data_IF_923227595015
#
_entry.id   IF_923227595015
#
_cell.length_a   1.000
_cell.length_b   1.000
_cell.length_c   1.000
_cell.angle_alpha   90.00
_cell.angle_beta   90.00
_cell.angle_gamma   90.00
#
_symmetry.space_group_name_H-M   'P 1'
#
loop_
_entity.id
_entity.type
_entity.pdbx_description
1 polymer ?
#
# COMPACT_ATOMS: atom_id res chain seq x y z
N UNK A 1 -0.76 -2.17 -0.17
CA UNK A 1 -0.88 -1.07 0.97
C UNK A 1 -0.45 0.72 0.08
N UNK A 2 -1.68 1.20 0.14
CA UNK A 2 -1.79 2.65 -0.39
C UNK A 2 -1.17 3.38 0.56
N UNK A 3 -0.48 4.32 -1.04
CA UNK A 3 0.27 5.66 -0.46
C UNK A 3 -0.05 6.94 -1.13
N UNK A 4 -1.01 8.03 -0.46
CA UNK A 4 -0.96 9.42 -1.06
C UNK A 4 0.30 10.32 -0.59
N UNK A 5 1.21 10.76 -2.14
CA UNK A 5 1.56 12.09 -1.50
C UNK A 5 1.12 12.95 -2.46
N UNK A 6 1.28 13.89 -1.32
CA UNK A 6 0.65 15.44 -1.59
C UNK A 6 1.96 16.19 -1.88
N UNK A 7 2.36 16.94 -3.28
CA UNK A 7 3.27 17.37 -3.57
C UNK A 7 3.02 18.17 -4.53
N UNK A 8 3.26 19.71 -5.05
CA UNK A 8 2.95 20.35 -6.12
C UNK A 8 4.73 20.18 -6.72
N UNK A 9 5.70 20.17 -7.21
CA UNK A 9 6.32 19.82 -7.15
C UNK A 9 6.65 18.62 -8.12
N UNK A 10 6.88 18.21 -9.59
CA UNK A 10 6.49 17.15 -10.13
C UNK A 10 7.86 16.89 -9.91
N UNK A 11 9.08 16.93 -9.96
CA UNK A 11 10.02 16.50 -10.21
C UNK A 11 10.50 15.59 -8.65
N UNK A 12 10.31 16.33 -7.75
CA UNK A 12 9.81 15.22 -5.75
C UNK A 12 8.81 14.28 -6.34
N UNK A 13 7.45 14.43 -6.62
CA UNK A 13 6.63 13.93 -6.63
C UNK A 13 6.86 12.92 -7.54
N UNK A 14 7.40 12.91 -8.42
CA UNK A 14 7.55 11.87 -9.50
C UNK A 14 9.09 11.20 -8.60
N UNK A 15 10.08 11.35 -8.11
CA UNK A 15 11.14 10.39 -7.38
C UNK A 15 10.61 9.55 -6.45
N UNK A 16 9.63 10.31 -5.47
CA UNK A 16 9.22 9.78 -4.44
C UNK A 16 8.33 8.95 -4.91
N UNK A 17 7.16 8.70 -6.30
CA UNK A 17 6.16 7.75 -6.57
C UNK A 17 7.00 6.45 -7.19
N UNK A 18 8.25 7.26 -7.91
CA UNK A 18 9.27 6.03 -8.50
C UNK A 18 10.17 5.29 -7.53
N UNK A 19 10.26 5.63 -6.53
CA UNK A 19 10.81 4.73 -5.14
C UNK A 19 10.03 3.94 -4.62
N UNK A 20 8.45 4.79 -4.33
CA UNK A 20 7.57 3.82 -3.54
C UNK A 20 7.00 2.60 -4.42
N UNK A 21 6.59 2.70 -5.85
CA UNK A 21 6.33 1.62 -6.89
C UNK A 21 7.49 0.65 -6.87
N UNK A 22 8.80 1.16 -6.56
CA UNK A 22 9.97 0.15 -6.55
C UNK A 22 9.78 -1.01 -5.47
N UNK A 23 9.39 -0.13 -4.40
CA UNK A 23 9.24 -1.07 -3.57
C UNK A 23 7.52 -1.74 -3.37
N UNK A 24 6.93 -1.67 -4.58
CA UNK A 24 5.50 -2.41 -4.76
C UNK A 24 4.25 -1.76 -3.95
N UNK A 25 4.51 -0.57 -3.58
CA UNK A 25 3.53 0.13 -3.43
C UNK A 25 2.53 0.85 -4.10
N UNK A 26 0.71 0.49 -3.93
CA UNK A 26 0.14 1.16 -4.84
C UNK A 26 -0.16 3.28 -4.19
N UNK A 27 0.74 3.71 -5.45
CA UNK A 27 0.62 5.42 -5.13
C UNK A 27 -0.09 6.06 -5.84
N UNK A 28 -0.54 7.53 -5.36
CA UNK A 28 -1.49 8.01 -5.61
C UNK A 28 -1.01 9.76 -5.59
N UNK A 29 -0.91 10.25 -6.25
CA UNK A 29 -0.32 11.30 -6.37
C UNK A 29 -1.33 12.94 -6.82
N UNK A 30 -1.07 13.74 -5.90
CA UNK A 30 -1.79 15.18 -5.83
C UNK A 30 -0.70 15.89 -5.82
N UNK A 31 -1.21 17.06 -7.09
CA UNK A 31 -0.18 18.19 -7.02
C UNK A 31 -0.88 19.13 -6.39
N UNK A 32 -2.21 19.48 -5.54
CA UNK A 32 -2.18 20.52 -5.10
C UNK A 32 -3.20 19.92 -3.98
N UNK A 33 -3.05 21.24 -2.38
CA UNK A 33 -3.40 20.71 -1.68
C UNK A 33 -4.92 20.59 -1.35
N UNK A 34 -6.22 21.01 -2.56
CA UNK A 34 -7.29 20.68 -3.08
C UNK A 34 -7.52 19.65 -3.31
N UNK A 35 -6.46 19.04 -4.21
CA UNK A 35 -6.98 17.33 -4.74
C UNK A 35 -6.16 16.21 -2.97
N UNK A 36 -5.50 17.00 -2.62
CA UNK A 36 -4.59 16.06 -1.53
C UNK A 36 -6.01 16.12 -0.23
N UNK A 37 -6.66 17.22 0.01
CA UNK A 37 -8.02 17.49 0.46
C UNK A 37 -9.01 16.55 -0.05
N UNK A 38 -9.23 16.70 -1.40
CA UNK A 38 -10.49 15.91 -1.93
C UNK A 38 -9.73 14.37 -1.34
N UNK A 39 -9.03 13.68 -1.74
CA UNK A 39 -8.83 12.27 -2.11
C UNK A 39 -8.70 12.08 -0.33
N UNK A 40 -8.06 12.23 0.55
CA UNK A 40 -8.38 12.13 2.02
C UNK A 40 -9.54 11.88 2.53
N UNK A 41 -10.65 12.62 1.84
CA UNK A 41 -11.65 12.78 2.43
C UNK A 41 -12.69 12.17 1.97
N UNK A 42 -12.36 10.96 0.35
CA UNK A 42 -13.13 9.88 -0.52
C UNK A 42 -12.36 8.89 -0.64
N UNK A 43 -10.90 8.59 -0.37
CA UNK A 43 -10.43 7.65 -0.33
C UNK A 43 -9.80 7.39 1.13
N UNK A 44 -9.40 5.93 1.28
CA UNK A 44 -8.44 5.63 2.38
C UNK A 44 -6.95 4.98 1.72
N UNK A 45 -6.20 5.80 2.52
CA UNK A 45 -4.80 5.35 2.73
C UNK A 45 -4.13 4.51 3.80
N UNK A 46 -2.99 3.75 3.45
CA UNK A 46 -2.30 3.41 4.25
C UNK A 46 -1.49 4.27 5.28
N UNK A 47 -0.71 5.37 4.05
CA UNK A 47 0.41 6.39 4.90
C UNK A 47 0.05 7.68 3.74
N UNK A 48 0.47 9.05 4.59
CA UNK A 48 0.37 10.32 3.17
C UNK A 48 1.79 10.66 4.06
N UNK A 49 2.08 11.49 2.47
CA UNK A 49 3.53 12.30 2.66
C UNK A 49 2.76 13.61 2.35
N UNK A 50 3.35 14.36 3.28
CA UNK A 50 2.68 15.73 2.32
C UNK A 50 3.34 17.13 2.77
N UNK A 51 3.50 17.87 1.84
CA UNK A 51 4.10 18.66 1.79
C UNK A 51 3.47 19.84 2.42
N UNK A 52 4.15 20.43 3.29
CA UNK A 52 3.22 21.93 4.10
C UNK A 52 3.39 23.09 2.96
N UNK A 53 3.95 22.83 1.98
CA UNK A 53 3.88 24.23 1.32
C UNK A 53 3.60 24.54 -0.20
N UNK A 54 2.15 23.67 -0.06
CA UNK A 54 1.08 24.25 -1.23
C UNK A 54 0.97 24.94 -1.51
N UNK A 55 0.46 25.03 -2.81
CA UNK A 55 -0.49 26.22 -3.51
C UNK A 55 -1.79 26.00 -2.81
N UNK A 56 -2.74 27.11 -2.39
CA UNK A 56 -3.62 27.38 -2.34
C UNK A 56 -4.05 26.85 -1.18
N UNK A 57 -3.98 25.91 -0.44
CA UNK A 57 -4.30 25.08 0.50
C UNK A 57 -2.92 24.90 1.15
N UNK A 58 -2.55 25.34 2.92
CA UNK A 58 -1.71 24.67 3.45
C UNK A 58 -1.97 23.20 3.67
N UNK A 59 -0.66 22.22 3.89
CA UNK A 59 -0.88 21.07 4.35
C UNK A 59 -0.78 21.01 5.83
N UNK A 60 -1.08 21.86 6.65
CA UNK A 60 -1.40 21.59 7.92
C UNK A 60 -2.88 21.87 8.33
N UNK A 61 -3.52 22.21 7.42
CA UNK A 61 -4.95 22.13 6.69
C UNK A 61 -5.57 20.55 7.04
N UNK A 62 -4.86 20.21 5.84
CA UNK A 62 -5.22 18.59 5.45
C UNK A 62 -4.67 17.57 6.78
N UNK A 63 -3.43 17.90 7.56
CA UNK A 63 -3.84 16.94 8.33
C UNK A 63 -4.41 17.09 9.71
N UNK A 64 -4.86 18.98 10.07
CA UNK A 64 -5.59 18.77 11.05
C UNK A 64 -7.07 18.34 10.44
N UNK A 65 -7.57 18.02 9.12
CA UNK A 65 -8.75 17.33 8.83
C UNK A 65 -8.68 16.38 9.30
N UNK A 66 -7.38 15.57 8.92
CA UNK A 66 -7.75 14.18 9.24
C UNK A 66 -7.52 13.75 10.48
N UNK A 67 -7.01 14.63 11.46
CA UNK A 67 -7.14 14.00 12.77
C UNK A 67 -8.42 14.73 13.38
N UNK A 68 -9.14 15.59 13.17
CA UNK A 68 -10.66 15.84 13.56
C UNK A 68 -11.49 15.08 13.03
N UNK A 69 -11.14 14.49 11.98
CA UNK A 69 -12.29 13.22 11.86
C UNK A 69 -11.72 11.80 12.08
N UNK A 70 -11.13 11.96 13.69
CA UNK A 70 -10.48 10.73 14.10
C UNK A 70 -9.64 9.75 13.22
N UNK A 71 -8.99 9.97 12.14
CA UNK A 71 -8.23 9.18 11.03
C UNK A 71 -7.34 9.11 12.05
N UNK A 72 -6.73 8.22 12.04
CA UNK A 72 -4.97 7.47 12.48
C UNK A 72 -4.23 7.25 11.64
N UNK A 73 -4.71 7.58 9.87
CA UNK A 73 -3.81 7.35 8.65
C UNK A 73 -2.02 7.98 9.30
N UNK A 74 -1.20 7.25 9.41
CA UNK A 74 0.40 8.09 9.44
C UNK A 74 0.61 9.04 8.27
N UNK A 75 1.24 10.04 9.14
CA UNK A 75 1.68 11.07 7.95
C UNK A 75 2.82 11.81 7.85
N UNK A 76 3.93 11.38 7.28
CA UNK A 76 5.38 12.08 6.97
C UNK A 76 5.03 13.04 6.16
N UNK A 77 5.89 14.10 7.41
CA UNK A 77 5.98 15.97 6.33
C UNK A 77 7.23 16.17 5.89
N UNK A 78 6.76 16.31 4.61
CA UNK A 78 7.96 17.29 3.75
C UNK A 78 7.67 18.59 3.47
N UNK A 79 9.00 19.06 3.89
CA UNK A 79 8.82 20.78 4.13
C UNK A 79 10.56 21.29 3.60
N UNK A 80 10.77 22.02 3.26
CA UNK A 80 11.40 22.98 3.08
C UNK A 80 12.07 23.66 4.06
N UNK A 81 11.06 23.79 5.24
CA UNK A 81 11.29 24.23 6.92
C UNK A 81 11.90 23.44 7.82
N UNK A 82 13.23 24.13 8.38
CA UNK A 82 14.20 23.43 9.04
C UNK A 82 14.14 23.94 10.41
N UNK A 83 13.45 24.74 10.69
CA UNK A 83 13.42 25.32 12.04
C UNK A 83 12.88 24.35 13.16
N UNK A 84 13.37 24.34 14.03
CA UNK A 84 12.75 23.69 15.41
C UNK A 84 11.35 23.84 16.33
N UNK A 85 11.13 24.74 15.51
CA UNK A 85 10.11 25.44 16.32
C UNK A 85 8.61 24.83 14.67
N UNK A 86 9.31 24.48 13.36
CA UNK A 86 8.13 24.37 12.56
C UNK A 86 8.00 23.06 12.44
N UNK A 87 9.43 22.08 13.19
CA UNK A 87 9.06 20.56 13.17
C UNK A 87 8.25 20.63 14.64
N UNK A 88 7.93 21.24 15.41
CA UNK A 88 7.51 21.07 16.95
C UNK A 88 6.43 21.10 16.40
N UNK A 89 5.88 22.33 15.43
CA UNK A 89 4.48 22.50 15.23
C UNK A 89 3.63 21.92 14.16
N UNK A 90 4.48 20.81 13.30
CA UNK A 90 4.27 19.77 12.06
C UNK A 90 3.47 18.44 13.15
N UNK A 91 4.33 18.14 13.92
CA UNK A 91 4.64 17.36 15.07
C UNK A 91 3.04 17.57 16.21
N UNK A 92 2.88 18.84 16.19
CA UNK A 92 1.77 18.87 17.65
C UNK A 92 0.46 18.92 16.83
N UNK A 93 0.39 19.58 15.45
CA UNK A 93 -0.48 19.12 15.11
C UNK A 93 -1.32 17.76 14.55
N UNK A 94 -0.09 16.50 14.75
CA UNK A 94 -0.81 15.12 14.74
C UNK A 94 -0.04 14.86 13.96
N UNK A 95 1.35 15.21 13.29
CA UNK A 95 1.95 14.32 12.10
C UNK A 95 3.02 13.47 12.75
N UNK A 96 3.30 12.39 12.20
CA UNK A 96 3.63 10.97 12.93
C UNK A 96 5.38 10.76 12.73
N UNK A 97 5.38 11.63 11.45
CA UNK A 97 7.22 11.90 11.70
C UNK A 97 7.71 13.02 10.52
N UNK A 98 8.80 13.10 10.33
CA UNK A 98 9.16 14.27 9.65
C UNK A 98 10.46 14.96 9.05
N UNK A 99 10.46 15.05 7.80
CA UNK A 99 11.23 14.84 7.16
C UNK A 99 11.77 16.44 5.86
N UNK A 100 12.98 16.86 6.17
CA UNK A 100 13.57 18.35 6.02
C UNK A 100 14.28 17.97 4.47
N UNK A 101 13.40 18.91 3.43
CA UNK A 101 14.28 19.05 2.02
C UNK A 101 15.26 19.96 1.87
N UNK A 102 16.48 19.43 1.14
CA UNK A 102 16.40 18.26 0.72
C UNK A 102 16.42 16.98 1.02
N UNK A 103 16.24 16.18 0.88
CA UNK A 103 16.26 14.90 1.34
C UNK A 103 16.84 13.59 0.34
N UNK A 104 17.17 12.24 0.99
CA UNK A 104 17.33 10.91 0.05
C UNK A 104 16.30 10.24 -0.25
N UNK A 105 15.89 9.77 -1.42
CA UNK A 105 14.48 8.68 -1.20
C UNK A 105 15.03 7.58 -0.50
N UNK A 106 15.88 6.78 -0.04
CA UNK A 106 15.93 5.71 0.78
C UNK A 106 15.69 6.04 1.99
N UNK A 107 15.90 7.24 2.15
CA UNK A 107 15.97 7.77 4.03
C UNK A 107 13.77 8.05 4.06
N UNK A 108 13.44 8.21 2.79
CA UNK A 108 12.01 8.28 3.30
C UNK A 108 11.13 7.43 2.97
N UNK A 109 11.50 6.27 2.19
CA UNK A 109 11.35 5.00 2.28
C UNK A 109 11.41 4.32 3.69
N UNK A 110 12.58 4.18 4.42
CA UNK A 110 12.64 4.27 5.68
C UNK A 110 11.81 4.25 6.60
N UNK A 111 11.41 5.72 6.68
CA UNK A 111 10.48 6.46 7.72
C UNK A 111 9.33 5.92 7.41
N UNK A 112 8.90 5.96 6.01
CA UNK A 112 7.49 5.34 5.62
C UNK A 112 7.05 4.08 6.20
N UNK A 113 8.31 3.03 5.47
CA UNK A 113 8.38 1.68 6.41
C UNK A 113 7.67 1.93 8.09
N UNK A 114 8.78 2.42 8.63
CA UNK A 114 8.58 2.55 10.21
C UNK A 114 7.76 3.09 10.62
N UNK A 115 6.58 4.16 10.08
CA UNK A 115 5.20 4.57 10.21
C UNK A 115 4.27 3.28 9.97
N UNK A 116 4.32 2.90 8.69
CA UNK A 116 3.10 1.21 8.40
C UNK A 116 3.89 0.78 9.84
N UNK A 117 4.74 -0.23 10.29
CA UNK A 117 4.88 -0.86 11.05
C UNK A 117 4.04 -0.37 12.80
N UNK A 118 4.34 1.04 13.14
CA UNK A 118 3.48 1.52 14.48
C UNK A 118 2.27 1.50 14.50
N UNK A 119 1.76 0.74 15.59
CA UNK A 119 0.26 0.36 15.68
C UNK A 119 0.13 -0.99 15.28
N UNK A 120 0.45 -1.68 14.93
CA UNK A 120 0.29 -3.00 14.54
C UNK A 120 1.38 -4.24 14.74
N UNK A 121 0.50 -4.86 15.27
CA UNK A 121 1.54 -6.42 16.01
C UNK A 121 2.24 -7.24 14.89
N UNK A 122 3.44 -7.59 15.38
CA UNK A 122 4.43 -8.25 14.05
C UNK A 122 3.39 -9.21 13.16
N UNK A 123 2.27 -10.12 13.87
CA UNK A 123 1.62 -10.82 13.34
C UNK A 123 0.73 -10.32 12.35
N UNK A 124 0.53 -9.39 12.77
CA UNK A 124 -0.54 -8.64 11.21
C UNK A 124 -0.11 -7.85 10.27
N UNK A 125 1.61 -7.88 10.38
CA UNK A 125 2.52 -7.00 9.11
C UNK A 125 3.19 -8.61 8.62
N UNK A 126 3.31 -9.51 8.79
CA UNK A 126 3.64 -11.04 8.24
C UNK A 126 2.35 -11.66 8.18
N UNK A 127 2.23 -12.33 6.98
CA UNK A 127 1.12 -13.46 6.98
C UNK A 127 2.28 -14.93 6.25
N UNK A 128 1.62 -15.66 6.71
CA UNK A 128 2.57 -16.96 6.80
C UNK A 128 1.26 -17.66 6.60
N UNK A 129 1.43 -19.16 5.52
CA UNK A 129 0.74 -20.28 5.47
C UNK A 129 1.54 -21.31 4.55
N UNK A 130 1.95 -22.26 5.04
CA UNK A 130 2.55 -23.68 5.24
C UNK A 130 3.80 -22.95 4.77
N UNK A 131 5.15 -22.88 3.96
CA UNK A 131 6.27 -22.52 3.47
C UNK A 131 6.27 -21.34 2.72
N UNK A 132 5.17 -20.71 2.85
CA UNK A 132 4.80 -19.36 2.27
C UNK A 132 5.19 -18.34 3.64
N UNK A 133 5.77 -16.68 2.93
CA UNK A 133 5.94 -15.99 4.19
C UNK A 133 6.13 -14.43 3.43
N UNK A 134 4.95 -13.91 3.95
CA UNK A 134 4.28 -12.28 3.56
C UNK A 134 4.94 -11.42 4.15
N UNK A 135 6.14 -10.42 3.94
CA UNK A 135 6.32 -9.24 4.96
C UNK A 135 5.69 -8.13 4.15
N UNK A 136 4.30 -7.55 4.92
CA UNK A 136 3.37 -6.73 3.96
C UNK A 136 4.25 -5.18 4.22
N UNK A 137 4.81 -4.64 5.19
CA UNK A 137 5.75 -3.43 5.20
C UNK A 137 6.84 -3.08 4.46
N UNK A 138 7.61 -4.37 4.01
CA UNK A 138 9.00 -4.84 2.96
C UNK A 138 8.37 -5.19 2.37
N UNK A 139 7.10 -5.56 2.02
CA UNK A 139 6.33 -5.97 0.58
C UNK A 139 7.41 -7.15 -0.43
N UNK A 140 7.87 -7.66 0.46
CA UNK A 140 8.20 -9.10 0.31
C UNK A 140 8.00 -10.07 0.18
N UNK A 141 8.04 -11.65 -0.80
CA UNK A 141 7.29 -12.74 -0.33
C UNK A 141 8.09 -13.68 -0.65
N UNK A 142 8.46 -14.68 0.24
CA UNK A 142 8.89 -15.60 0.05
C UNK A 142 8.48 -16.66 0.07
N UNK A 143 8.82 -17.90 -0.36
CA UNK A 143 8.20 -19.52 -0.44
C UNK A 143 9.77 -20.14 -0.48
N UNK A 144 9.61 -21.79 0.50
CA UNK A 144 10.38 -22.43 1.15
C UNK A 144 12.22 -21.84 0.93
N UNK A 145 11.83 -20.42 2.02
CA UNK A 145 13.45 -19.67 1.82
C UNK A 145 13.86 -19.02 0.52
N UNK A 146 12.81 -19.05 -0.72
CA UNK A 146 12.78 -18.32 -2.55
C UNK A 146 12.30 -17.66 -2.42
N UNK A 147 12.69 -16.04 -2.51
CA UNK A 147 12.35 -14.65 -2.74
C UNK A 147 11.49 -14.91 -3.91
N UNK A 148 10.51 -14.62 -4.15
CA UNK A 148 9.06 -14.41 -5.28
C UNK A 148 9.18 -13.27 -5.87
N UNK A 149 9.61 -12.51 -7.39
CA UNK A 149 9.56 -11.65 -7.73
C UNK A 149 8.30 -11.33 -8.02
N UNK A 150 6.92 -10.39 -6.92
CA UNK A 150 5.67 -10.31 -7.61
C UNK A 150 5.53 -9.21 -8.10
N UNK A 151 4.59 -8.55 -8.81
CA UNK A 151 3.73 -7.08 -9.64
C UNK A 151 2.84 -6.51 -8.38
N UNK A 152 2.72 -5.53 -8.44
CA UNK A 152 2.01 -4.52 -6.89
C UNK A 152 0.98 -5.26 -7.26
N UNK A 153 -0.13 -6.06 -8.51
CA UNK A 153 -1.43 -6.76 -8.36
C UNK A 153 -1.01 -7.90 -7.83
N UNK A 154 -0.30 -8.76 -8.20
CA UNK A 154 0.04 -9.97 -7.62
C UNK A 154 0.20 -10.16 -6.47
N UNK A 155 0.96 -9.33 -5.56
CA UNK A 155 1.61 -8.63 -4.11
C UNK A 155 -0.20 -8.97 -3.95
N UNK A 156 -0.97 -8.04 -4.01
CA UNK A 156 -2.19 -7.60 -3.04
C UNK A 156 -2.72 -8.59 -3.65
N UNK A 157 -3.24 -9.39 -4.75
CA UNK A 157 -4.19 -10.70 -4.94
C UNK A 157 -3.69 -11.77 -3.84
N UNK A 158 -1.89 -12.20 -3.53
CA UNK A 158 -1.52 -12.97 -2.67
C UNK A 158 -2.27 -12.74 -1.05
N UNK A 159 -1.61 -11.23 -0.96
CA UNK A 159 -2.49 -10.84 0.37
C UNK A 159 -3.49 -10.51 0.34
N UNK A 160 -4.51 -10.68 -0.36
CA UNK A 160 -6.30 -10.95 -0.12
C UNK A 160 -6.39 -12.22 -0.16
N UNK A 161 -5.84 -13.22 -0.87
CA UNK A 161 -6.17 -14.74 -0.13
C UNK A 161 -5.47 -15.10 1.13
N UNK A 162 -4.29 -14.75 1.96
CA UNK A 162 -3.98 -14.68 2.44
C UNK A 162 -4.26 -14.73 3.79
N UNK A 163 -5.22 -13.49 3.96
CA UNK A 163 -6.23 -12.67 4.72
C UNK A 163 -7.41 -13.50 4.90
N UNK A 164 -7.89 -14.25 3.81
CA UNK A 164 -8.64 -15.26 3.65
C UNK A 164 -8.64 -16.58 3.58
N UNK A 165 -7.71 -16.99 3.77
CA UNK A 165 -7.12 -18.16 4.25
C UNK A 165 -7.91 -19.31 4.48
N UNK A 166 -8.17 -20.39 3.88
CA UNK A 166 -9.19 -21.33 3.59
C UNK A 166 -10.77 -21.01 3.26
N UNK A 167 -10.82 -19.66 2.79
CA UNK A 167 -11.89 -19.58 1.87
C UNK A 167 -12.04 -19.28 0.55
N UNK A 168 -13.44 -19.16 0.30
CA UNK A 168 -12.82 -19.09 -1.31
C UNK A 168 -13.16 -17.46 -1.70
N UNK A 169 -12.61 -16.97 -2.57
CA UNK A 169 -12.83 -15.28 -2.71
C UNK A 169 -13.11 -15.29 -4.45
N UNK A 170 -14.53 -15.05 -4.41
CA UNK A 170 -14.86 -14.64 -5.87
C UNK A 170 -14.30 -13.47 -6.60
N UNK A 171 -14.47 -13.53 -7.97
CA UNK A 171 -13.72 -12.46 -9.10
C UNK A 171 -14.72 -11.09 -8.53
N UNK A 172 -15.74 -11.21 -8.00
CA UNK A 172 -16.13 -10.26 -7.44
C UNK A 172 -15.71 -9.47 -6.55
N UNK A 173 -15.06 -10.28 -5.24
CA UNK A 173 -14.42 -9.42 -4.29
C UNK A 173 -12.85 -9.19 -4.38
N UNK A 174 -12.16 -9.70 -5.11
CA UNK A 174 -10.99 -9.43 -6.03
C UNK A 174 -11.40 -7.86 -6.66
N UNK A 175 -12.32 -7.91 -7.61
CA UNK A 175 -12.65 -6.43 -8.09
C UNK A 175 -12.88 -5.29 -7.41
N UNK A 176 -13.52 -5.59 -6.38
CA UNK A 176 -14.43 -4.83 -5.37
C UNK A 176 -12.80 -4.57 -4.42
N UNK A 177 -11.99 -5.23 -3.61
CA UNK A 177 -11.26 -4.88 -2.64
C UNK A 177 -9.86 -4.99 -3.02
N UNK A 178 -9.34 -5.24 -4.51
CA UNK A 178 -8.47 -5.44 -4.79
C UNK A 178 -7.99 -4.41 -6.25
N UNK A 179 -9.33 -4.51 -6.82
CA UNK A 179 -8.99 -3.37 -7.94
C UNK A 179 -9.89 -1.96 -7.85
N UNK A 180 -10.70 -1.76 -6.80
CA UNK A 180 -11.58 -1.08 -5.96
C UNK A 180 -12.58 -0.52 -7.13
N UNK A 181 -12.92 -1.22 -7.81
CA UNK A 181 -14.23 -0.98 -8.92
C UNK A 181 -15.21 -1.77 -8.38
N UNK A 182 -16.25 -0.43 -9.03
CA UNK A 182 -17.76 -1.00 -8.42
C UNK A 182 -18.40 -2.43 -8.95
N UNK A 183 -18.80 -3.12 -9.03
CA UNK A 183 -18.94 -3.86 -9.93
C UNK A 183 -19.94 -3.65 -11.57
N UNK A 184 -20.50 -2.01 -11.28
CA UNK A 184 -20.92 -2.39 -12.42
C UNK A 184 -20.26 -1.66 -13.32
N UNK A 185 -19.07 -1.56 -13.25
CA UNK A 185 -18.15 -1.28 -14.91
C UNK A 185 -17.44 -1.64 -15.05
N UNK A 186 -17.45 -2.82 -16.35
CA UNK A 186 -16.34 -3.81 -17.29
C UNK A 186 -15.68 -4.47 -16.26
N UNK A 187 -16.17 -6.03 -17.07
CA UNK A 187 -16.14 -7.21 -16.82
C UNK A 187 -14.37 -7.52 -16.33
N UNK A 188 -13.88 -7.30 -15.17
CA UNK A 188 -12.60 -7.73 -15.10
C UNK A 188 -11.98 -9.22 -15.14
N UNK A 189 -13.13 -10.52 -15.33
CA UNK A 189 -12.72 -11.68 -15.36
C UNK A 189 -11.26 -12.30 -15.69
N UNK A 190 -11.70 -11.66 -17.30
CA UNK A 190 -9.79 -12.14 -18.10
C UNK A 190 -8.68 -11.20 -17.29
N UNK A 191 -9.00 -9.99 -16.98
CA UNK A 191 -7.95 -9.66 -16.29
C UNK A 191 -7.58 -10.14 -14.90
N UNK A 192 -8.73 -10.53 -13.94
CA UNK A 192 -7.99 -11.30 -13.00
C UNK A 192 -7.99 -12.77 -13.19
N UNK A 193 -8.45 -13.43 -14.06
CA UNK A 193 -7.59 -14.72 -14.41
C UNK A 193 -6.65 -15.00 -14.76
N UNK A 194 -6.19 -13.60 -16.01
CA UNK A 194 -4.52 -13.79 -16.08
C UNK A 194 -3.64 -13.03 -15.11
N UNK A 195 -4.04 -12.58 -14.14
CA UNK A 195 -2.89 -12.11 -13.45
C UNK A 195 -2.98 -13.61 -12.06
N UNK A 196 -4.51 -14.18 -11.76
CA UNK A 196 -3.76 -15.14 -11.01
C UNK A 196 -3.32 -16.57 -11.60
N UNK A 197 -3.08 -16.97 -13.11
CA UNK A 197 -1.80 -17.72 -13.87
C UNK A 197 -1.25 -17.36 -13.86
N UNK A 198 -0.33 -15.48 -13.45
CA UNK A 198 0.75 -15.34 -13.47
C UNK A 198 1.24 -15.61 -11.87
N UNK A 199 0.24 -15.27 -10.94
CA UNK A 199 0.53 -15.78 -9.70
C UNK A 199 1.13 -16.95 -9.61
N UNK A 200 0.08 -18.00 -9.90
CA UNK A 200 -0.30 -19.53 -10.03
C UNK A 200 1.23 -19.48 -10.35
N UNK A 201 2.49 -19.31 -11.22
CA UNK A 201 3.15 -19.70 -12.04
C UNK A 201 4.54 -19.36 -11.73
N UNK A 202 4.58 -18.53 -10.57
CA UNK A 202 5.65 -17.62 -9.76
C UNK A 202 5.64 -18.25 -8.10
N UNK A 203 4.01 -18.52 -7.55
CA UNK A 203 4.32 -19.38 -6.56
C UNK A 203 4.08 -20.49 -6.69
N UNK A 204 3.46 -21.11 -7.39
CA UNK A 204 3.58 -22.80 -7.56
C UNK A 204 3.87 -23.56 -8.55
N UNK A 205 4.33 -22.96 -9.43
CA UNK A 205 5.02 -24.03 -10.51
C UNK A 205 6.44 -24.29 -10.26
N UNK A 206 7.56 -23.13 -9.39
CA UNK A 206 8.72 -23.90 -9.06
C UNK A 206 8.67 -25.19 -7.97
N UNK A 207 7.29 -25.43 -7.01
CA UNK A 207 7.32 -26.22 -5.81
C UNK A 207 6.37 -27.07 -6.16
N UNK A 208 6.85 -28.44 -4.92
CA UNK A 208 5.58 -29.44 -5.54
C UNK A 208 4.26 -29.28 -4.67
N UNK A 209 4.32 -28.64 -3.67
CA UNK A 209 2.88 -28.49 -3.03
C UNK A 209 2.32 -27.29 -4.13
N UNK A 210 0.81 -27.94 -4.23
CA UNK A 210 0.22 -26.60 -5.01
C UNK A 210 -0.23 -25.32 -3.85
N UNK A 211 -0.56 -24.34 -3.96
CA UNK A 211 -0.98 -23.91 -2.75
C UNK A 211 -2.59 -23.40 -3.38
N UNK A 212 -2.66 -22.25 -4.63
CA UNK A 212 -3.64 -21.47 -5.27
C UNK A 212 -4.03 -22.62 -6.10
N UNK A 213 -5.57 -22.90 -5.79
CA UNK A 213 -6.79 -23.69 -6.10
C UNK A 213 -7.50 -22.89 -7.03
N UNK A 214 -8.36 -23.24 -7.85
CA UNK A 214 -9.02 -22.93 -8.85
C UNK A 214 -10.33 -23.58 -8.07
N UNK A 215 -11.13 -22.86 -7.64
CA UNK A 215 -12.53 -23.65 -7.54
C UNK A 215 -14.02 -23.30 -8.75
N UNK A 216 -13.44 -24.18 -9.61
CA UNK A 216 -14.47 -24.09 -10.50
C UNK A 216 -16.14 -23.18 -10.30
N UNK A 217 -15.92 -21.98 -11.33
CA UNK A 217 -17.57 -21.61 -11.56
C UNK A 217 -17.84 -20.47 -9.90
N UNK A 218 -16.72 -20.37 -9.15
CA UNK A 218 -16.69 -19.44 -7.96
C UNK A 218 -15.71 -18.84 -7.55
N UNK A 219 -14.61 -19.49 -7.65
CA UNK A 219 -13.38 -18.43 -7.49
C UNK A 219 -12.21 -18.91 -7.16
N UNK A 220 -10.96 -18.69 -6.26
CA UNK A 220 -10.15 -18.79 -5.88
C UNK A 220 -9.71 -18.93 -4.30
N UNK A 221 -8.85 -19.91 -4.01
CA UNK A 221 -8.78 -20.32 -2.58
C UNK A 221 -7.26 -20.55 -2.35
N UNK A 222 -6.67 -20.54 -1.43
CA UNK A 222 -4.88 -20.31 -0.67
C UNK A 222 -5.37 -21.58 0.51
N UNK A 223 -5.05 -22.60 -0.05
CA UNK A 223 -4.96 -24.04 0.48
C UNK A 223 -3.93 -25.12 0.12
N UNK A 224 -3.57 -26.27 0.87
CA UNK A 224 -2.31 -27.02 0.58
C UNK A 224 -3.38 -28.18 0.16
N UNK A 225 -2.71 -28.69 -1.17
CA UNK A 225 -3.26 -29.65 -2.10
C UNK A 225 -3.11 -31.02 -1.17
N UNK A 226 -4.25 -31.13 -0.37
CA UNK A 226 -4.70 -32.36 0.43
C UNK A 226 -3.92 -34.14 -0.55
N UNK A 227 -2.90 -34.45 -0.92
CA UNK A 227 -2.51 -35.66 -1.85
C UNK A 227 -3.21 -36.69 -1.32
#
# INVERSE_FOLDING_TARGET
MRVLIVEDERKVAKAIREGLEGEHYDVRVASTGEEGFFLVNHETFDCVVLDLMLPHRDGLEILTTLRKRGLQTPVLILTARDTVNDRVRGLDSGADDYLVKPFAVPELLARIRALLRRGRTDQVLKLQHEDLEMDLVTRKVARAGQTLELTVKEFEILEYLLRHLGGIVSREMLTRDVWHISARATPLDNVIDVSIARLRHKLDDPFSAKLLQTVRGVGFMLRRELG
#
